data_IF_790633769793
#
_entry.id   IF_790633769793
#
_cell.length_a   1.000
_cell.length_b   1.000
_cell.length_c   1.000
_cell.angle_alpha   90.00
_cell.angle_beta   90.00
_cell.angle_gamma   90.00
#
_symmetry.space_group_name_H-M   'P 1'
#
loop_
_entity.id
_entity.type
_entity.pdbx_description
1 polymer ?
#
# COMPACT_ATOMS: atom_id res chain seq x y z
N UNK A 1 -62.38 18.83 0.80
CA UNK A 1 -60.58 19.26 1.78
C UNK A 1 -60.73 17.82 2.12
N UNK A 2 -59.10 17.41 1.87
CA UNK A 2 -57.82 17.87 1.30
C UNK A 2 -56.73 16.76 1.12
N UNK A 3 -55.78 16.82 0.64
CA UNK A 3 -55.60 15.42 -0.27
C UNK A 3 -54.10 14.67 -0.15
N UNK A 4 -54.35 13.90 -0.50
CA UNK A 4 -53.29 12.59 -0.62
C UNK A 4 -51.72 13.40 -1.16
N UNK A 5 -51.12 13.06 0.23
CA UNK A 5 -49.28 13.53 -0.41
C UNK A 5 -48.79 11.80 -0.29
N UNK A 6 -48.18 11.05 -1.48
CA UNK A 6 -47.61 10.04 -1.96
C UNK A 6 -46.01 11.11 -1.96
N UNK A 7 -45.44 10.93 -1.10
CA UNK A 7 -44.10 11.35 -1.44
C UNK A 7 -42.99 10.56 -2.77
N UNK A 8 -43.41 11.26 -3.49
CA UNK A 8 -42.16 10.81 -4.83
C UNK A 8 -41.19 10.87 -4.31
N UNK A 9 -40.31 9.45 -4.32
CA UNK A 9 -38.29 9.70 -3.92
C UNK A 9 -38.26 9.41 -5.00
N UNK A 10 -38.29 10.07 -5.99
CA UNK A 10 -37.25 10.12 -7.32
C UNK A 10 -35.87 10.50 -7.23
N UNK A 11 -35.08 9.88 -6.27
CA UNK A 11 -33.42 9.58 -6.37
C UNK A 11 -33.08 10.19 -7.59
N UNK A 12 -32.08 11.15 -7.65
CA UNK A 12 -31.57 11.56 -8.60
C UNK A 12 -30.61 11.12 -8.95
N UNK A 13 -30.60 10.17 -9.54
CA UNK A 13 -29.24 9.38 -10.86
C UNK A 13 -28.73 10.60 -11.75
N UNK A 14 -27.99 10.83 -10.86
CA UNK A 14 -26.84 11.90 -11.24
C UNK A 14 -25.25 11.37 -11.45
N UNK A 15 -25.16 11.29 -12.67
CA UNK A 15 -23.95 11.21 -13.98
C UNK A 15 -22.71 10.77 -12.85
N UNK A 16 -22.50 9.31 -12.91
CA UNK A 16 -20.83 8.81 -12.63
C UNK A 16 -20.38 9.05 -13.51
N UNK A 17 -18.76 10.28 -13.86
CA UNK A 17 -18.35 10.71 -14.76
C UNK A 17 -17.21 9.53 -15.28
N UNK A 18 -17.54 8.94 -16.44
CA UNK A 18 -17.07 8.14 -17.46
C UNK A 18 -15.32 8.41 -17.08
N UNK A 19 -14.83 7.02 -16.83
CA UNK A 19 -12.99 6.97 -16.65
C UNK A 19 -12.84 6.82 -17.95
N UNK A 20 -11.99 8.07 -18.22
CA UNK A 20 -11.37 7.65 -19.85
C UNK A 20 -10.58 6.37 -19.69
N UNK A 21 -10.27 5.86 -20.95
CA UNK A 21 -9.14 4.74 -21.01
C UNK A 21 -7.83 5.30 -21.08
N UNK A 22 -6.94 5.02 -19.75
CA UNK A 22 -5.20 6.20 -19.76
C UNK A 22 -4.28 5.11 -20.67
N UNK A 23 -4.08 5.70 -22.02
CA UNK A 23 -3.34 4.87 -22.21
C UNK A 23 -1.48 5.09 -22.48
N UNK A 24 -0.94 3.90 -22.87
CA UNK A 24 0.44 3.97 -22.58
C UNK A 24 1.46 3.74 -21.77
N UNK A 25 1.71 2.09 -21.73
CA UNK A 25 2.88 1.13 -21.98
C UNK A 25 4.10 1.60 -22.19
N UNK A 26 4.95 2.22 -21.26
CA UNK A 26 6.38 2.41 -21.56
C UNK A 26 7.24 1.96 -21.15
N UNK A 27 8.10 1.10 -21.02
CA UNK A 27 9.16 0.15 -20.06
C UNK A 27 10.11 0.67 -19.76
N UNK A 28 10.43 0.90 -18.46
CA UNK A 28 12.01 1.09 -18.06
C UNK A 28 11.82 0.09 -17.05
N UNK A 29 13.34 -0.11 -16.97
CA UNK A 29 13.81 -1.34 -15.55
C UNK A 29 14.14 -0.68 -14.52
N UNK A 30 13.00 -1.58 -13.75
CA UNK A 30 13.01 -0.49 -12.50
C UNK A 30 14.33 -0.63 -11.04
N UNK A 31 13.73 0.20 -10.21
CA UNK A 31 15.22 0.31 -9.38
C UNK A 31 15.73 -1.17 -8.56
N UNK A 32 16.83 -1.07 -8.60
CA UNK A 32 17.37 -2.16 -7.73
C UNK A 32 16.96 -2.07 -6.34
N UNK A 33 16.26 -3.38 -6.02
CA UNK A 33 15.83 -3.71 -4.74
C UNK A 33 14.28 -4.26 -4.49
N UNK A 34 13.39 -3.95 -5.38
CA UNK A 34 12.28 -4.81 -5.55
C UNK A 34 12.40 -6.11 -5.56
N UNK A 35 11.80 -7.60 -4.60
CA UNK A 35 11.94 -8.47 -4.71
C UNK A 35 11.32 -8.92 -6.33
N UNK A 36 12.24 -9.83 -6.48
CA UNK A 36 12.17 -9.82 -8.37
C UNK A 36 10.66 -9.93 -9.09
N UNK A 37 9.98 -8.86 -9.48
CA UNK A 37 8.93 -8.88 -9.58
C UNK A 37 9.00 -9.90 -11.24
N UNK A 38 8.27 -11.02 -10.79
CA UNK A 38 8.05 -12.54 -11.65
C UNK A 38 6.50 -11.80 -12.07
N UNK A 39 6.32 -11.73 -13.18
CA UNK A 39 4.54 -11.91 -13.68
C UNK A 39 4.17 -12.63 -13.50
N UNK A 40 3.12 -13.16 -12.45
CA UNK A 40 2.59 -14.16 -12.23
C UNK A 40 1.62 -14.57 -13.73
N UNK A 41 1.24 -15.38 -13.90
CA UNK A 41 0.58 -16.00 -14.80
C UNK A 41 -1.31 -16.08 -14.00
N UNK A 42 -2.00 -16.05 -14.55
CA UNK A 42 -3.61 -15.74 -13.90
C UNK A 42 -3.65 -16.69 -12.52
N UNK A 43 -3.71 -17.89 -13.31
CA UNK A 43 -3.54 -18.79 -12.82
C UNK A 43 -2.63 -19.56 -11.52
N UNK A 44 -1.51 -18.92 -11.37
CA UNK A 44 -0.33 -18.73 -10.32
C UNK A 44 -0.54 -18.00 -9.28
N UNK A 45 -1.54 -16.31 -9.60
CA UNK A 45 -1.86 -15.43 -8.08
C UNK A 45 -2.45 -16.35 -7.25
N UNK A 46 -3.83 -16.98 -7.54
CA UNK A 46 -4.10 -17.36 -6.26
C UNK A 46 -3.11 -18.27 -5.69
N UNK A 47 -2.89 -19.56 -6.20
CA UNK A 47 -1.87 -20.29 -5.47
C UNK A 47 -0.62 -19.70 -4.71
N UNK A 48 -0.07 -18.97 -5.76
CA UNK A 48 0.82 -18.26 -4.79
C UNK A 48 1.01 -17.53 -3.46
N UNK A 49 -0.23 -16.88 -3.60
CA UNK A 49 -0.60 -15.57 -2.53
C UNK A 49 -1.55 -16.87 -1.35
N UNK A 50 -2.05 -17.96 -1.48
CA UNK A 50 -2.55 -18.41 -0.91
C UNK A 50 -1.11 -19.30 -0.16
N UNK A 51 -0.14 -20.22 -0.68
CA UNK A 51 0.50 -20.79 -0.29
C UNK A 51 1.69 -20.48 0.47
N UNK A 52 2.51 -18.77 -0.04
CA UNK A 52 3.33 -18.23 0.82
C UNK A 52 2.92 -17.05 1.82
N UNK A 53 1.38 -16.74 1.44
CA UNK A 53 0.92 -15.72 2.29
C UNK A 53 -0.03 -16.54 3.57
N UNK A 54 -0.35 -17.79 3.52
CA UNK A 54 -1.59 -18.09 4.43
C UNK A 54 -3.00 -17.63 4.14
N UNK A 55 -3.23 -16.94 3.24
CA UNK A 55 -4.51 -16.35 3.04
C UNK A 55 -5.40 -17.44 2.43
N UNK A 56 -6.70 -17.33 2.67
CA UNK A 56 -7.83 -18.05 1.63
C UNK A 56 -8.82 -16.85 1.31
N UNK A 57 -8.40 -16.31 0.38
CA UNK A 57 -9.15 -15.18 -0.08
C UNK A 57 -10.45 -15.38 -0.96
N UNK A 58 -10.54 -17.42 -1.11
CA UNK A 58 -11.75 -18.04 -2.14
C UNK A 58 -13.17 -18.12 -0.97
N UNK A 59 -12.69 -17.93 0.27
CA UNK A 59 -13.73 -17.73 1.78
C UNK A 59 -14.80 -16.13 1.44
N UNK A 60 -14.22 -15.43 0.81
CA UNK A 60 -14.84 -14.53 0.31
C UNK A 60 -16.46 -14.35 -0.27
N UNK A 61 -17.60 -14.18 0.39
CA UNK A 61 -18.76 -13.93 -0.15
C UNK A 61 -19.26 -12.59 -0.47
N UNK A 62 -18.42 -11.53 -0.42
CA UNK A 62 -18.32 -10.07 -0.73
C UNK A 62 -19.62 -8.96 0.14
N UNK A 63 -19.07 -9.38 1.68
CA UNK A 63 -19.92 -8.87 2.45
C UNK A 63 -19.93 -7.18 2.26
N UNK A 64 -18.60 -6.51 1.89
CA UNK A 64 -18.18 -4.98 2.13
C UNK A 64 -17.86 -4.51 3.22
N UNK A 65 -17.97 -5.42 4.24
CA UNK A 65 -17.44 -4.72 5.46
C UNK A 65 -16.04 -4.42 5.47
N UNK A 66 -14.81 -5.07 5.36
CA UNK A 66 -13.64 -4.41 4.82
C UNK A 66 -13.31 -3.08 4.37
N UNK A 67 -14.48 -3.09 3.04
CA UNK A 67 -14.47 -1.58 2.48
C UNK A 67 -15.03 -0.82 2.94
N UNK A 68 -16.36 -0.76 3.68
CA UNK A 68 -16.87 0.56 4.56
C UNK A 68 -16.07 0.66 5.80
N UNK A 69 -14.79 -0.41 6.11
CA UNK A 69 -13.93 -0.23 7.38
C UNK A 69 -13.05 0.42 7.22
N UNK A 70 -12.86 1.30 5.89
CA UNK A 70 -11.36 1.02 5.39
C UNK A 70 -11.50 2.63 5.65
N UNK A 71 -10.22 3.07 6.53
CA UNK A 71 -10.16 4.85 6.67
C UNK A 71 -9.78 5.33 5.03
N UNK A 72 -8.89 4.44 4.73
CA UNK A 72 -8.04 5.04 3.36
C UNK A 72 -8.76 4.83 2.40
N UNK A 73 -9.57 3.92 2.08
CA UNK A 73 -10.88 3.56 1.04
C UNK A 73 -10.36 5.10 0.22
N UNK A 74 -10.62 6.06 0.15
CA UNK A 74 -10.84 7.49 -0.69
C UNK A 74 -9.65 7.75 -1.18
N UNK A 75 -8.86 7.16 -0.89
CA UNK A 75 -7.33 7.25 -1.60
C UNK A 75 -7.04 5.76 -2.19
N UNK A 76 -7.74 4.67 -2.79
CA UNK A 76 -7.68 3.79 -3.12
C UNK A 76 -8.60 3.50 -4.61
N UNK A 77 -7.93 3.23 -5.55
CA UNK A 77 -8.68 3.12 -6.99
C UNK A 77 -9.61 1.36 -6.88
N UNK A 78 -8.98 0.76 -5.82
CA UNK A 78 -10.11 -0.44 -5.68
C UNK A 78 -10.34 -0.88 -4.14
N UNK A 79 -11.92 -0.51 -3.75
CA UNK A 79 -11.45 -1.10 -2.25
C UNK A 79 -11.43 -2.20 -1.91
N UNK A 80 -10.84 -2.49 -1.06
CA UNK A 80 -10.09 -3.81 -0.29
C UNK A 80 -11.39 -5.02 -0.95
N UNK A 81 -12.57 -5.14 -0.70
CA UNK A 81 -13.52 -5.89 -1.25
C UNK A 81 -13.22 -6.69 -2.79
N UNK A 82 -12.91 -5.82 -3.52
CA UNK A 82 -12.60 -5.29 -4.74
C UNK A 82 -11.02 -6.32 -5.34
N UNK A 83 -10.56 -5.85 -4.19
CA UNK A 83 -8.86 -6.23 -4.26
C UNK A 83 -8.69 -7.88 -4.05
N UNK A 84 -9.67 -8.41 -2.85
CA UNK A 84 -10.21 -9.73 -2.47
C UNK A 84 -10.49 -10.26 -3.89
N UNK A 85 -11.01 -9.98 -4.30
CA UNK A 85 -12.00 -10.69 -5.31
C UNK A 85 -11.44 -11.14 -6.25
N UNK A 86 -10.26 -9.98 -7.21
CA UNK A 86 -9.25 -10.09 -7.93
C UNK A 86 -8.36 -11.24 -7.92
N UNK A 87 -8.14 -11.16 -6.59
CA UNK A 87 -7.22 -11.94 -6.33
C UNK A 87 -7.97 -13.77 -6.23
N UNK A 88 -9.21 -13.97 -5.98
CA UNK A 88 -9.99 -14.89 -5.62
C UNK A 88 -10.33 -15.60 -7.34
N UNK A 89 -10.37 -14.31 -7.99
CA UNK A 89 -10.73 -14.87 -9.46
C UNK A 89 -9.01 -15.33 -10.16
N UNK A 90 -7.71 -14.69 -9.64
CA UNK A 90 -7.07 -14.81 -10.35
C UNK A 90 -6.65 -14.09 -11.05
N UNK A 91 -7.01 -12.61 -11.42
CA UNK A 91 -6.79 -11.36 -12.09
C UNK A 91 -5.56 -10.70 -11.86
N UNK A 92 -4.74 -10.94 -13.00
CA UNK A 92 -3.16 -10.74 -12.67
C UNK A 92 -3.12 -8.87 -13.04
N UNK A 93 -4.19 -8.20 -13.32
CA UNK A 93 -4.08 -6.66 -13.43
C UNK A 93 -4.12 -6.47 -11.49
N UNK A 94 -4.02 -6.67 -10.75
CA UNK A 94 -3.91 -6.44 -9.50
C UNK A 94 -3.02 -6.18 -9.33
N UNK A 95 -2.08 -6.72 -9.63
CA UNK A 95 -0.44 -6.25 -9.60
C UNK A 95 0.09 -4.88 -9.75
N UNK A 96 -0.96 -4.45 -10.82
CA UNK A 96 -0.58 -2.89 -11.21
C UNK A 96 -1.67 -2.02 -10.60
N UNK A 97 -2.11 -2.19 -9.77
CA UNK A 97 -3.17 -1.69 -8.83
C UNK A 97 -2.37 -0.61 -7.53
N UNK A 98 -2.73 0.74 -7.53
CA UNK A 98 -2.68 1.89 -6.60
C UNK A 98 -3.19 1.43 -5.25
N UNK A 99 -4.04 0.53 -4.96
CA UNK A 99 -4.28 0.10 -3.43
C UNK A 99 -3.58 -0.27 -2.84
N UNK A 100 -3.02 -1.56 -2.99
CA UNK A 100 -1.75 -2.25 -2.48
C UNK A 100 -1.07 -1.51 -1.45
N UNK A 101 -0.39 -0.21 -2.07
CA UNK A 101 0.53 0.81 -2.23
C UNK A 101 -0.10 2.24 -1.08
N UNK A 102 -1.74 2.05 -1.10
CA UNK A 102 -2.23 3.16 -0.23
C UNK A 102 -2.63 2.43 0.79
N UNK A 103 -2.21 1.05 1.08
CA UNK A 103 -2.66 0.45 2.53
C UNK A 103 -2.00 0.94 3.55
N UNK A 104 -2.92 1.33 4.83
CA UNK A 104 -1.90 1.88 5.54
C UNK A 104 -1.77 0.35 6.83
N UNK A 105 -2.05 -0.34 6.11
CA UNK A 105 -1.96 -2.00 6.64
C UNK A 105 -2.45 -1.47 8.83
N UNK A 106 -3.42 -0.86 8.90
CA UNK A 106 -4.12 -1.00 10.27
C UNK A 106 -5.05 -2.12 10.30
N UNK A 107 -4.83 -3.06 9.58
CA UNK A 107 -5.89 -4.64 9.64
C UNK A 107 -7.01 -4.31 10.27
N UNK A 108 -7.98 -3.27 10.44
CA UNK A 108 -9.27 -3.24 10.49
C UNK A 108 -10.10 -4.09 9.50
N UNK A 109 -10.14 -3.85 8.41
CA UNK A 109 -10.48 -5.66 7.66
C UNK A 109 -10.53 -6.56 7.69
N UNK A 110 -9.11 -6.74 8.40
CA UNK A 110 -9.13 -8.29 8.85
C UNK A 110 -9.70 -8.52 10.49
N UNK A 111 -9.50 -7.74 11.07
CA UNK A 111 -10.58 -8.09 12.59
C UNK A 111 -12.19 -7.93 11.72
N UNK A 112 -12.68 -7.09 10.97
CA UNK A 112 -13.91 -7.47 11.19
C UNK A 112 -14.20 -8.08 10.16
N UNK A 113 -13.72 -9.03 9.42
CA UNK A 113 -13.72 -9.77 8.02
C UNK A 113 -14.59 -11.24 8.97
N UNK A 114 -15.60 -11.65 8.81
CA UNK A 114 -16.60 -12.61 9.23
C UNK A 114 -15.87 -14.02 8.88
N UNK A 115 -15.63 -13.97 7.82
CA UNK A 115 -14.58 -15.14 7.81
C UNK A 115 -13.38 -15.37 7.94
N UNK A 116 -12.37 -14.45 9.24
CA UNK A 116 -11.67 -14.72 9.26
C UNK A 116 -10.24 -14.49 8.12
N UNK A 117 -10.69 -13.72 6.89
CA UNK A 117 -9.69 -13.76 6.10
C UNK A 117 -8.93 -12.33 6.90
N UNK A 118 -7.44 -12.83 6.07
CA UNK A 118 -6.33 -11.53 6.55
C UNK A 118 -6.40 -10.87 5.51
N UNK A 119 -7.03 -9.81 5.37
CA UNK A 119 -6.91 -8.97 4.09
C UNK A 119 -5.65 -7.76 4.05
N UNK A 120 -5.43 -7.40 5.71
CA UNK A 120 -4.25 -6.65 5.54
C UNK A 120 -3.16 -7.69 4.89
N UNK A 121 -2.92 -8.66 5.20
CA UNK A 121 -1.79 -9.38 4.76
C UNK A 121 -2.09 -9.76 3.13
N UNK A 122 -3.11 -9.58 2.23
CA UNK A 122 -3.71 -10.25 1.13
C UNK A 122 -2.80 -8.46 0.16
N UNK A 123 -3.23 -7.55 1.39
CA UNK A 123 -2.27 -5.86 0.36
C UNK A 123 -0.94 -6.23 0.28
N UNK A 124 -0.66 -6.89 1.63
CA UNK A 124 0.97 -6.64 1.95
C UNK A 124 1.60 -7.57 0.98
N UNK A 125 1.44 -8.97 0.58
CA UNK A 125 1.50 -9.90 -0.54
C UNK A 125 1.38 -9.20 -1.64
N UNK A 126 0.63 -8.27 -2.26
CA UNK A 126 0.49 -7.99 -3.28
C UNK A 126 1.88 -6.96 -3.65
N UNK A 127 1.78 -6.08 -2.24
CA UNK A 127 3.15 -5.27 -2.43
C UNK A 127 4.87 -5.88 -2.69
N UNK A 128 4.60 -6.99 -2.23
CA UNK A 128 6.01 -7.70 -2.10
C UNK A 128 6.23 -8.31 -3.66
N UNK A 129 4.92 -8.97 -4.31
CA UNK A 129 5.31 -9.15 -5.65
C UNK A 129 4.79 -8.47 -7.23
N UNK A 130 4.01 -7.20 -6.51
CA UNK A 130 3.89 -6.45 -7.40
C UNK A 130 5.00 -5.41 -7.87
N UNK A 131 5.18 -5.14 -8.80
CA UNK A 131 5.97 -3.52 -9.54
C UNK A 131 5.25 -2.55 -9.24
N UNK A 132 5.61 -2.09 -8.46
CA UNK A 132 4.80 -0.35 -8.24
C UNK A 132 4.46 0.09 -9.80
N UNK A 133 2.83 1.04 -9.52
CA UNK A 133 2.82 1.78 -10.84
C UNK A 133 3.46 3.28 -10.47
N UNK A 134 3.49 4.04 -11.39
CA UNK A 134 4.42 5.19 -11.24
C UNK A 134 3.81 6.15 -10.44
N UNK A 135 2.31 6.21 -9.97
CA UNK A 135 2.10 7.41 -9.18
C UNK A 135 2.04 6.66 -7.78
N UNK A 136 2.67 5.34 -7.39
CA UNK A 136 3.12 4.66 -5.74
C UNK A 136 4.29 4.69 -5.68
N UNK A 137 5.27 5.41 -6.76
CA UNK A 137 6.89 4.85 -6.87
C UNK A 137 7.13 5.79 -5.40
N UNK A 138 7.18 7.10 -5.05
CA UNK A 138 7.50 7.14 -3.92
C UNK A 138 7.32 6.68 -2.91
N UNK A 139 5.90 6.18 -2.67
CA UNK A 139 5.45 5.51 -1.65
C UNK A 139 6.07 4.11 -1.36
N UNK A 140 6.49 3.53 -2.20
CA UNK A 140 7.48 1.91 -2.70
C UNK A 140 8.68 2.44 -2.33
N UNK A 141 9.52 3.89 -2.81
CA UNK A 141 10.59 4.16 -2.34
C UNK A 141 10.84 3.89 -0.48
N UNK A 142 9.74 4.76 -0.39
CA UNK A 142 9.60 5.38 1.45
C UNK A 142 9.61 3.29 2.06
N UNK A 143 8.47 2.64 1.79
CA UNK A 143 8.12 1.40 1.97
C UNK A 143 9.87 0.43 2.06
N UNK A 144 10.19 0.53 1.11
CA UNK A 144 11.98 -0.35 0.76
C UNK A 144 12.66 0.65 1.86
N UNK A 145 13.08 1.65 2.13
CA UNK A 145 13.29 2.09 3.02
C UNK A 145 13.47 1.68 4.45
N UNK A 146 12.01 1.81 4.87
CA UNK A 146 10.89 1.81 6.24
C UNK A 146 11.71 -0.27 6.72
N UNK A 147 11.33 -0.67 5.24
CA UNK A 147 11.07 -2.14 5.35
C UNK A 147 12.61 -3.01 5.77
N UNK A 148 13.85 -2.15 5.10
CA UNK A 148 15.16 -2.26 5.22
C UNK A 148 15.71 -1.94 6.73
N UNK A 149 14.97 -0.93 7.46
CA UNK A 149 15.76 0.10 8.51
C UNK A 149 15.24 -1.48 9.57
N UNK A 150 13.74 -1.93 9.73
CA UNK A 150 13.16 -2.76 10.38
C UNK A 150 14.14 -3.79 10.54
N UNK A 151 14.35 -4.60 9.45
CA UNK A 151 14.81 -5.62 9.15
C UNK A 151 16.24 -5.60 9.72
N UNK A 152 17.07 -4.67 9.31
CA UNK A 152 18.45 -4.65 9.45
C UNK A 152 18.94 -4.20 10.81
N UNK A 153 17.58 -3.04 12.31
CA UNK A 153 17.67 -3.11 13.50
C UNK A 153 16.73 -3.58 14.02
N UNK A 154 15.68 -3.98 13.67
CA UNK A 154 14.83 -3.84 14.77
C UNK A 154 13.61 -3.51 15.03
N UNK A 155 14.10 -1.82 15.23
CA UNK A 155 13.57 -0.71 15.46
C UNK A 155 13.83 0.45 14.23
N UNK A 156 13.06 1.34 14.43
CA UNK A 156 13.15 2.23 13.14
C UNK A 156 13.68 2.96 13.78
N UNK A 157 15.28 3.38 12.84
CA UNK A 157 16.17 4.43 13.46
C UNK A 157 15.60 5.87 12.24
N UNK A 158 15.03 6.65 12.88
CA UNK A 158 14.34 8.02 11.88
C UNK A 158 15.67 8.91 11.14
N UNK A 159 16.13 9.17 11.63
CA UNK A 159 17.56 9.80 10.80
C UNK A 159 18.07 8.82 9.95
N UNK A 160 18.58 7.76 9.80
CA UNK A 160 18.61 6.23 8.86
C UNK A 160 17.81 6.36 8.01
N UNK A 161 15.86 6.12 8.35
CA UNK A 161 15.25 6.09 7.23
C UNK A 161 15.12 7.39 6.42
N UNK A 162 15.58 7.96 7.18
CA UNK A 162 14.80 9.51 5.99
C UNK A 162 16.38 9.98 5.18
N UNK A 163 17.13 9.55 5.52
CA UNK A 163 18.72 9.05 4.80
C UNK A 163 18.86 8.29 3.67
N UNK A 164 18.10 7.09 4.11
CA UNK A 164 17.70 6.12 2.55
C UNK A 164 16.93 6.88 1.77
N UNK A 165 15.74 7.21 2.64
CA UNK A 165 14.78 7.76 1.72
C UNK A 165 15.22 8.79 0.72
N UNK A 166 16.07 9.68 1.26
CA UNK A 166 16.49 10.71 0.52
C UNK A 166 17.30 10.13 -0.53
N UNK A 167 18.40 9.38 0.00
CA UNK A 167 19.00 8.71 -1.53
C UNK A 167 18.29 8.27 -2.18
N UNK A 168 17.32 7.91 -1.98
CA UNK A 168 16.76 6.82 -3.11
C UNK A 168 15.44 7.80 -3.78
N UNK A 169 15.35 8.58 -3.05
CA UNK A 169 14.01 9.91 -4.09
C UNK A 169 15.23 10.47 -4.67
N UNK A 170 16.43 10.44 -4.28
CA UNK A 170 17.27 11.35 -4.94
C UNK A 170 16.48 12.94 -5.24
N UNK A 171 16.34 13.61 -4.25
CA UNK A 171 15.90 14.87 -4.65
C UNK A 171 16.51 15.99 -5.21
N UNK A 172 17.97 16.15 -4.79
CA UNK A 172 19.00 16.25 -5.61
C UNK A 172 18.76 16.58 -6.90
N UNK A 173 18.22 15.73 -8.13
CA UNK A 173 17.73 15.66 -9.09
C UNK A 173 16.52 16.45 -9.73
N UNK A 174 15.37 16.83 -8.27
CA UNK A 174 14.68 17.68 -8.96
C UNK A 174 14.66 19.21 -8.51
N UNK A 175 15.76 19.24 -8.47
CA UNK A 175 16.41 20.65 -7.73
C UNK A 175 17.02 21.32 -6.74
N UNK A 176 17.49 22.57 -6.77
CA UNK A 176 18.10 23.27 -5.49
C UNK A 176 17.35 23.42 -4.54
N UNK A 177 15.75 24.00 -5.23
CA UNK A 177 14.54 24.34 -4.04
C UNK A 177 14.83 23.17 -3.01
N UNK A 178 13.95 21.99 -3.89
CA UNK A 178 13.89 21.08 -2.84
C UNK A 178 15.27 20.67 -1.98
N UNK A 179 16.36 20.64 -1.77
CA UNK A 179 17.29 20.04 -1.41
C UNK A 179 17.26 21.25 -0.36
N UNK A 180 17.21 22.41 -0.43
CA UNK A 180 17.06 23.36 0.60
C UNK A 180 15.81 23.56 1.39
N UNK A 181 14.83 22.99 1.18
CA UNK A 181 13.61 23.13 2.07
C UNK A 181 14.22 21.94 2.79
N UNK A 182 14.41 20.85 2.34
CA UNK A 182 14.62 19.30 3.36
C UNK A 182 15.59 19.97 4.31
N UNK A 183 16.50 20.39 3.66
CA UNK A 183 17.98 20.77 4.62
C UNK A 183 17.27 21.95 5.77
N UNK A 184 16.54 22.41 5.42
CA UNK A 184 15.59 24.30 6.29
C UNK A 184 14.99 23.05 7.21
N UNK A 185 14.18 22.08 6.69
CA UNK A 185 13.39 21.37 7.73
C UNK A 185 14.23 20.67 8.56
N UNK A 186 14.64 20.27 7.77
CA UNK A 186 15.69 19.09 8.68
C UNK A 186 16.85 19.55 10.27
N UNK A 187 17.06 21.23 9.73
CA UNK A 187 17.57 21.94 10.92
C UNK A 187 16.80 22.44 11.73
N UNK A 188 15.19 22.83 11.71
CA UNK A 188 14.61 23.03 12.58
C UNK A 188 14.03 21.82 13.16
N UNK A 189 14.41 20.96 12.41
CA UNK A 189 13.80 19.42 13.20
C UNK A 189 14.76 19.67 14.94
N UNK A 190 16.24 19.16 13.81
CA UNK A 190 17.62 18.91 14.46
C UNK A 190 17.56 20.25 15.90
N UNK A 191 17.43 21.21 15.61
CA UNK A 191 17.48 22.48 16.80
C UNK A 191 16.55 22.16 17.99
N UNK A 192 15.04 21.61 17.67
CA UNK A 192 14.41 21.03 18.58
C UNK A 192 14.15 19.84 19.39
N UNK A 193 15.50 18.74 18.95
CA UNK A 193 15.73 17.82 19.45
C UNK A 193 15.03 16.86 18.95
N UNK A 194 14.18 16.50 17.72
CA UNK A 194 13.24 15.65 17.39
C UNK A 194 13.78 15.00 16.61
N UNK A 195 15.02 14.79 16.40
CA UNK A 195 15.78 13.72 15.71
C UNK A 195 16.70 13.02 16.51
N UNK A 196 16.31 11.84 16.37
CA UNK A 196 17.11 10.48 16.91
C UNK A 196 18.69 10.85 16.12
N UNK A 197 19.94 11.04 16.44
CA UNK A 197 21.16 10.80 15.99
C UNK A 197 22.03 9.18 15.77
N UNK A 198 21.72 9.15 17.21
CA UNK A 198 22.22 7.64 17.36
C UNK A 198 21.26 6.07 17.12
N UNK A 199 21.73 5.55 16.71
CA UNK A 199 20.41 4.14 16.13
C UNK A 199 20.33 3.52 17.81
N UNK A 200 18.94 3.01 17.92
CA UNK A 200 18.70 1.91 18.70
C UNK A 200 18.56 1.10 18.05
N UNK A 201 18.76 -0.06 18.94
CA UNK A 201 19.18 -1.41 18.08
C UNK A 201 18.05 -2.09 18.90
N UNK A 202 17.23 -3.30 18.72
CA UNK A 202 16.34 -3.90 19.80
C UNK A 202 17.57 -5.34 20.27
N UNK A 203 17.03 -5.10 21.76
CA UNK A 203 18.15 -7.15 21.89
C UNK A 203 17.95 -8.00 21.29
N UNK A 204 16.57 -8.59 20.45
CA UNK A 204 15.86 -9.52 20.48
C UNK A 204 15.99 -9.12 18.63
N UNK A 205 17.15 -8.70 17.55
CA UNK A 205 16.88 -8.77 16.29
C UNK A 205 16.27 -9.82 15.92
N UNK A 206 17.25 -11.19 15.87
CA UNK A 206 16.40 -11.98 14.98
C UNK A 206 15.01 -12.51 15.21
N UNK A 207 14.58 -12.40 16.36
CA UNK A 207 13.08 -12.64 16.39
C UNK A 207 12.17 -11.87 15.52
N UNK A 208 12.77 -10.71 15.70
CA UNK A 208 12.30 -9.62 14.45
C UNK A 208 12.11 -9.95 12.86
N UNK A 209 13.70 -10.64 12.92
CA UNK A 209 13.61 -11.20 11.58
C UNK A 209 12.95 -12.35 11.15
N UNK A 210 12.65 -12.90 11.43
CA UNK A 210 11.38 -14.16 11.51
C UNK A 210 10.31 -13.90 11.33
N UNK A 211 10.04 -12.60 12.16
CA UNK A 211 8.27 -12.37 11.60
C UNK A 211 8.20 -11.67 10.66
N UNK A 212 9.10 -10.60 10.12
CA UNK A 212 9.28 -10.06 8.99
C UNK A 212 9.65 -11.08 7.23
N UNK A 213 9.69 -12.37 8.16
CA UNK A 213 10.83 -12.87 6.68
C UNK A 213 9.46 -13.49 5.50
#
# INVERSE_FOLDING_TARGET
MGQNRRGDDSGDEGDLPGGEPHPHRLGGKGPPGAGGGRALREEELLREIKDRYGVRVELCYQCLKCSYGCPAVFAMDHPPHQVVRAVALGMGEVMGWLSPWVCTSCRTCTTRCPNGIDIARVMEALREEAVPPEEAKEIALFHQAFTEEVRKRGRIYELGLMGRYVLRSAPWRKGKEEVKGLLSLGWKMFRRGKISVLPSRVRRVKEVQEVIR
#
